data_IF_132024010502
#
_entry.id   IF_132024010502
#
_cell.length_a   1.000
_cell.length_b   1.000
_cell.length_c   1.000
_cell.angle_alpha   90.00
_cell.angle_beta   90.00
_cell.angle_gamma   90.00
#
_symmetry.space_group_name_H-M   'P 1'
#
loop_
_entity.id
_entity.type
_entity.pdbx_description
1 polymer ?
#
# COMPACT_ATOMS: atom_id res chain seq x y z
N UNK A 1 -36.44 17.36 -28.97
CA UNK A 1 -36.16 16.78 -27.61
C UNK A 1 -34.60 15.83 -26.94
N UNK A 2 -33.64 16.89 -27.28
CA UNK A 2 -32.63 16.30 -27.32
C UNK A 2 -31.55 16.60 -25.49
N UNK A 3 -31.67 15.03 -25.13
CA UNK A 3 -30.67 15.21 -23.93
C UNK A 3 -29.31 15.24 -24.00
N UNK A 4 -28.47 16.49 -23.35
CA UNK A 4 -27.68 16.01 -23.47
C UNK A 4 -27.01 15.48 -21.97
N UNK A 5 -25.81 14.56 -23.01
CA UNK A 5 -24.84 14.06 -21.85
C UNK A 5 -23.88 14.75 -20.98
N UNK A 6 -24.20 14.40 -19.76
CA UNK A 6 -23.81 14.92 -18.94
C UNK A 6 -21.88 14.14 -18.91
N UNK A 7 -21.05 15.12 -19.38
CA UNK A 7 -19.28 14.39 -18.88
C UNK A 7 -19.09 14.49 -17.76
N UNK A 8 -18.63 13.47 -16.86
CA UNK A 8 -18.23 13.39 -15.47
C UNK A 8 -16.92 13.73 -15.52
N UNK A 9 -16.92 15.07 -15.28
CA UNK A 9 -15.39 15.73 -15.08
C UNK A 9 -14.63 14.94 -13.89
N UNK A 10 -14.02 14.39 -13.64
CA UNK A 10 -12.99 15.04 -12.10
C UNK A 10 -12.08 15.42 -11.95
N UNK A 11 -12.76 16.32 -10.97
CA UNK A 11 -11.92 17.15 -10.25
C UNK A 11 -11.01 16.40 -9.27
N UNK A 12 -9.82 16.25 -9.74
CA UNK A 12 -8.83 15.92 -8.71
C UNK A 12 -8.70 17.00 -7.89
N UNK A 13 -8.79 17.75 -6.83
CA UNK A 13 -8.84 18.45 -5.27
C UNK A 13 -7.51 18.10 -4.77
N UNK A 14 -6.62 18.47 -5.27
CA UNK A 14 -5.13 18.55 -4.41
C UNK A 14 -5.50 19.40 -3.40
N UNK A 15 -5.68 19.72 -1.87
CA UNK A 15 -5.87 20.05 -1.04
C UNK A 15 -4.36 20.41 -0.15
N UNK A 16 -3.04 21.27 -0.71
CA UNK A 16 -2.50 21.73 -0.12
C UNK A 16 -2.33 22.69 -0.07
N UNK A 17 -3.29 23.42 1.70
CA UNK A 17 -2.94 24.70 1.84
C UNK A 17 -1.87 24.88 2.93
N UNK A 18 -0.59 25.07 1.90
CA UNK A 18 0.43 25.27 3.22
C UNK A 18 -0.08 26.99 3.98
N UNK A 19 -0.01 26.93 5.21
CA UNK A 19 -0.13 27.55 6.28
C UNK A 19 0.90 29.21 6.13
N UNK A 20 0.30 30.22 5.52
CA UNK A 20 0.87 31.35 5.32
C UNK A 20 1.60 31.97 7.10
N UNK A 21 2.65 31.55 7.46
CA UNK A 21 3.04 32.63 8.56
C UNK A 21 4.07 33.65 8.11
N UNK A 22 3.83 35.06 7.89
CA UNK A 22 4.78 36.15 7.49
C UNK A 22 5.72 36.07 8.32
N UNK A 23 7.07 36.44 7.51
CA UNK A 23 8.14 36.99 8.15
C UNK A 23 8.90 37.58 6.38
N UNK A 24 9.42 38.86 6.71
CA UNK A 24 9.85 39.71 5.30
C UNK A 24 11.66 39.39 5.44
N UNK A 25 12.02 39.45 4.48
CA UNK A 25 13.17 40.41 4.35
C UNK A 25 14.36 39.54 3.32
N UNK A 26 14.27 39.89 1.57
CA UNK A 26 15.42 40.46 0.91
C UNK A 26 16.28 39.73 1.11
N UNK A 27 16.34 38.66 0.25
CA UNK A 27 17.32 37.78 -1.03
C UNK A 27 16.89 37.26 -2.07
N UNK A 28 17.81 37.88 -3.16
CA UNK A 28 17.42 38.03 -4.77
C UNK A 28 17.85 36.71 -4.96
N UNK A 29 16.98 35.65 -4.31
CA UNK A 29 16.82 33.98 -5.22
C UNK A 29 15.69 34.35 -6.09
N UNK A 30 16.15 34.45 -7.43
CA UNK A 30 15.46 33.76 -8.88
C UNK A 30 15.43 32.50 -8.56
N UNK A 31 14.04 32.13 -7.95
CA UNK A 31 13.54 30.95 -8.18
C UNK A 31 13.10 30.82 -9.61
N UNK A 32 14.22 31.17 -10.44
CA UNK A 32 13.92 30.08 -12.11
C UNK A 32 13.12 29.22 -11.71
N UNK A 33 11.72 28.46 -12.10
CA UNK A 33 11.05 27.44 -12.00
C UNK A 33 12.42 26.15 -12.69
N UNK A 34 12.85 26.06 -11.96
CA UNK A 34 14.08 24.18 -12.28
C UNK A 34 13.17 23.41 -11.58
N UNK A 35 12.19 23.18 -12.78
CA UNK A 35 11.76 21.73 -12.77
C UNK A 35 12.65 20.52 -11.89
N UNK A 36 12.00 20.69 -10.54
CA UNK A 36 12.91 19.27 -9.21
C UNK A 36 12.66 18.25 -10.25
N UNK A 37 13.68 17.93 -10.63
CA UNK A 37 14.28 16.70 -11.46
C UNK A 37 14.10 15.59 -10.56
N UNK A 38 13.20 14.47 -11.03
CA UNK A 38 12.56 13.95 -10.09
C UNK A 38 13.98 12.86 -10.08
N UNK A 39 14.75 12.49 -9.29
CA UNK A 39 15.66 11.38 -9.78
C UNK A 39 15.08 9.99 -9.59
N UNK A 40 14.86 9.29 -10.57
CA UNK A 40 14.34 8.16 -10.75
C UNK A 40 15.69 7.11 -10.12
N UNK A 41 15.42 6.65 -9.18
CA UNK A 41 16.17 5.54 -8.02
C UNK A 41 15.40 4.31 -8.64
N UNK A 42 15.65 2.88 -9.17
CA UNK A 42 15.53 2.14 -9.09
C UNK A 42 15.67 1.08 -7.63
N UNK A 43 14.70 0.67 -7.07
CA UNK A 43 14.28 -0.22 -5.69
C UNK A 43 14.78 -1.37 -5.73
N UNK A 44 15.20 -1.91 -5.15
CA UNK A 44 15.34 -3.69 -5.60
C UNK A 44 14.30 -4.34 -5.06
N UNK A 45 13.67 -4.86 -5.42
CA UNK A 45 12.65 -6.31 -5.58
C UNK A 45 12.60 -6.91 -3.76
N UNK A 46 11.99 -6.48 -3.01
CA UNK A 46 11.73 -7.54 -2.04
C UNK A 46 10.76 -8.63 -1.78
N UNK A 47 11.27 -9.53 -1.45
CA UNK A 47 9.93 -11.09 -1.25
C UNK A 47 9.18 -10.39 -0.27
N UNK A 48 7.98 -10.33 -0.06
CA UNK A 48 6.86 -10.60 0.86
C UNK A 48 6.48 -11.78 1.41
N UNK A 49 6.85 -11.68 2.76
CA UNK A 49 6.40 -13.55 3.66
C UNK A 49 5.71 -12.71 4.81
N UNK A 50 5.05 -13.49 5.31
CA UNK A 50 3.54 -13.47 6.50
C UNK A 50 3.79 -14.58 7.26
N UNK A 51 4.19 -14.58 8.44
CA UNK A 51 3.84 -15.93 9.44
C UNK A 51 2.86 -15.77 9.93
N UNK A 52 1.76 -17.24 9.19
CA UNK A 52 0.56 -17.64 9.59
C UNK A 52 0.96 -18.73 10.40
N UNK A 53 -0.55 -19.63 11.52
CA UNK A 53 -0.64 -20.68 11.64
C UNK A 53 -1.81 -21.71 10.71
N UNK A 54 -1.87 -22.46 10.00
CA UNK A 54 -2.60 -23.30 9.21
C UNK A 54 -3.75 -24.06 10.19
N UNK A 55 -5.18 -23.26 10.22
CA UNK A 55 -6.12 -24.01 10.74
C UNK A 55 -6.80 -24.93 10.03
N UNK A 56 -6.54 -25.85 8.58
CA UNK A 56 -6.98 -26.92 8.02
C UNK A 56 -5.49 -27.72 7.74
N UNK A 57 -5.56 -29.05 7.15
CA UNK A 57 -4.59 -29.53 6.28
C UNK A 57 -5.02 -29.25 5.36
N UNK A 58 -3.62 -28.61 4.69
CA UNK A 58 -3.71 -27.99 3.20
C UNK A 58 -2.54 -29.04 2.52
N UNK A 59 -3.10 -29.61 1.31
CA UNK A 59 -2.20 -30.33 0.21
C UNK A 59 -1.04 -29.47 0.16
N UNK A 60 0.23 -30.21 0.32
CA UNK A 60 1.44 -29.70 -0.30
C UNK A 60 2.25 -28.46 0.60
N UNK A 61 1.54 -28.09 1.61
CA UNK A 61 2.00 -26.77 2.53
C UNK A 61 2.10 -27.23 3.70
N UNK A 62 1.51 -28.56 4.52
CA UNK A 62 1.61 -28.36 5.88
C UNK A 62 0.02 -29.20 6.47
N UNK A 63 0.53 -29.43 7.76
CA UNK A 63 -1.01 -30.29 8.34
C UNK A 63 -1.47 -28.84 9.14
N UNK A 64 -2.46 -29.01 10.11
CA UNK A 64 -3.24 -27.93 10.85
C UNK A 64 -2.57 -27.88 11.89
N UNK A 65 -2.46 -26.81 12.35
CA UNK A 65 -1.58 -26.16 13.41
C UNK A 65 -0.31 -25.73 12.90
N UNK A 66 0.29 -26.19 12.20
CA UNK A 66 1.76 -25.70 11.68
C UNK A 66 2.38 -24.16 11.50
N UNK A 67 3.10 -24.05 12.02
CA UNK A 67 3.86 -22.39 11.36
C UNK A 67 4.76 -22.09 10.96
N UNK A 68 4.26 -21.62 9.75
CA UNK A 68 4.67 -21.42 8.14
C UNK A 68 5.18 -19.93 8.05
N UNK A 69 5.63 -20.24 6.80
CA UNK A 69 6.53 -18.28 6.54
C UNK A 69 5.80 -18.44 4.88
N UNK A 70 4.63 -17.89 4.78
CA UNK A 70 4.30 -17.91 3.31
C UNK A 70 4.50 -16.48 2.45
N UNK A 71 3.93 -16.48 1.19
CA UNK A 71 3.91 -14.98 0.65
C UNK A 71 2.86 -14.63 0.77
N UNK A 72 3.14 -13.07 0.49
CA UNK A 72 2.13 -12.69 1.38
C UNK A 72 0.72 -12.89 0.27
N UNK A 73 0.87 -12.95 -0.90
CA UNK A 73 -0.05 -12.83 -1.54
C UNK A 73 -1.04 -13.96 -1.88
N UNK A 74 -0.12 -15.49 -1.67
CA UNK A 74 -0.95 -16.68 -1.15
C UNK A 74 -1.58 -16.34 0.03
N UNK A 75 -1.23 -16.05 1.17
CA UNK A 75 -2.08 -15.66 2.32
C UNK A 75 -3.76 -15.16 1.89
N UNK A 76 -3.29 -13.83 1.45
CA UNK A 76 -4.39 -12.78 1.19
C UNK A 76 -5.14 -13.36 0.44
N UNK A 77 -4.72 -13.55 -1.36
CA UNK A 77 -5.84 -14.09 -2.58
C UNK A 77 -6.53 -15.60 -2.13
N UNK A 78 -5.90 -16.80 -0.95
CA UNK A 78 -6.49 -18.01 -0.86
C UNK A 78 -6.84 -18.17 0.26
N UNK A 79 -5.56 -18.44 1.09
CA UNK A 79 -5.58 -18.87 2.45
C UNK A 79 -6.50 -18.18 3.44
N UNK A 80 -6.69 -16.71 3.33
CA UNK A 80 -7.42 -16.01 4.51
C UNK A 80 -8.82 -16.23 3.84
N UNK A 81 -9.33 -15.50 2.57
CA UNK A 81 -10.58 -16.09 2.14
C UNK A 81 -11.37 -17.53 1.87
N UNK A 82 -10.52 -18.27 2.12
CA UNK A 82 -10.60 -19.52 2.26
C UNK A 82 -11.51 -20.25 3.67
N UNK A 83 -10.52 -19.71 4.80
CA UNK A 83 -10.46 -19.45 6.10
C UNK A 83 -9.83 -20.68 6.68
N UNK A 84 -8.76 -20.87 5.37
CA UNK A 84 -7.59 -22.55 5.62
C UNK A 84 -6.52 -22.21 6.55
N UNK A 85 -6.15 -20.50 7.07
CA UNK A 85 -5.23 -20.22 8.26
C UNK A 85 -5.46 -18.81 8.33
N UNK A 86 -4.84 -18.51 9.05
CA UNK A 86 -4.10 -17.23 10.34
C UNK A 86 -2.77 -16.71 10.82
N UNK A 87 -2.91 -15.22 10.43
CA UNK A 87 -1.48 -14.85 11.03
C UNK A 87 -1.04 -14.54 12.28
N UNK A 88 -0.32 -15.16 12.66
CA UNK A 88 0.59 -15.30 13.51
C UNK A 88 0.77 -14.20 14.30
N UNK A 89 -0.50 -14.16 15.95
CA UNK A 89 -0.06 -13.51 16.27
C UNK A 89 0.30 -13.52 18.04
N UNK A 90 0.55 -13.22 19.15
CA UNK A 90 1.36 -13.79 20.45
C UNK A 90 -0.31 -14.16 20.92
N UNK A 91 -0.95 -13.92 20.99
CA UNK A 91 -2.12 -14.57 21.42
C UNK A 91 -2.69 -15.36 21.37
N UNK A 92 -2.05 -16.38 20.15
CA UNK A 92 -2.43 -17.63 19.13
C UNK A 92 -1.45 -18.55 19.90
N UNK A 93 -0.02 -18.08 20.17
CA UNK A 93 0.79 -18.92 20.71
C UNK A 93 0.85 -19.39 22.38
N UNK A 94 -0.11 -19.00 22.61
CA UNK A 94 -0.04 -19.03 24.06
C UNK A 94 -0.04 -20.71 24.56
#
# INVERSE_FOLDING_TARGET
MASTAASLSWNSSSWLHNRTLTKPMNETIIASDRGLAMVVTAQKKVKKTRKIILKEDVVDLGKKGQLLDVKAGFYRNFLHPTGKAQIVTPLLLK
#
